data_IF_249342713393
#
_entry.id   IF_249342713393
#
_cell.length_a   1.000
_cell.length_b   1.000
_cell.length_c   1.000
_cell.angle_alpha   90.00
_cell.angle_beta   90.00
_cell.angle_gamma   90.00
#
_symmetry.space_group_name_H-M   'P 1'
#
loop_
_entity.id
_entity.type
_entity.pdbx_description
1 polymer ?
#
# COMPACT_ATOMS: atom_id res chain seq x y z
N UNK A 1 18.32 -9.77 5.70
CA UNK A 1 17.18 -8.99 7.27
C UNK A 1 16.65 -7.91 6.99
N UNK A 2 15.26 -7.35 6.37
CA UNK A 2 14.65 -5.95 6.07
C UNK A 2 14.87 -5.64 7.08
N UNK A 3 15.38 -3.87 6.97
CA UNK A 3 15.10 -3.03 8.06
C UNK A 3 14.23 -3.00 9.05
N UNK A 4 12.90 -3.36 8.15
CA UNK A 4 11.81 -2.93 8.21
C UNK A 4 10.72 -3.68 9.27
N UNK A 5 10.80 -5.04 8.91
CA UNK A 5 10.52 -5.85 9.62
C UNK A 5 11.27 -7.64 10.52
N UNK A 6 11.12 -8.62 11.37
CA UNK A 6 11.35 -9.67 11.82
C UNK A 6 9.95 -10.41 11.53
N UNK A 7 11.03 -11.64 10.60
CA UNK A 7 10.26 -12.13 10.07
C UNK A 7 10.56 -13.62 11.20
N UNK A 8 9.67 -14.26 11.85
CA UNK A 8 10.04 -16.16 12.36
C UNK A 8 9.62 -16.60 11.62
N UNK A 9 10.59 -17.73 11.67
CA UNK A 9 10.50 -18.70 9.87
C UNK A 9 9.97 -19.98 10.93
N UNK A 10 9.88 -20.13 11.71
CA UNK A 10 9.37 -21.36 12.26
C UNK A 10 7.79 -20.81 12.36
N UNK A 11 7.76 -19.96 13.06
CA UNK A 11 5.99 -19.79 12.86
C UNK A 11 5.07 -18.99 11.85
N UNK A 12 6.13 -18.23 10.96
CA UNK A 12 5.60 -17.15 9.93
C UNK A 12 5.08 -16.00 10.75
N UNK A 13 4.78 -15.70 12.02
CA UNK A 13 5.19 -14.64 12.35
C UNK A 13 6.34 -13.35 12.31
N UNK A 14 5.01 -12.35 11.65
CA UNK A 14 5.52 -11.03 11.23
C UNK A 14 5.73 -9.83 12.27
N UNK A 15 6.85 -9.21 12.78
CA UNK A 15 7.01 -7.93 13.55
C UNK A 15 7.77 -7.40 12.97
N UNK A 16 6.99 -5.88 12.83
CA UNK A 16 7.51 -4.08 12.42
C UNK A 16 8.70 -3.82 13.55
N UNK A 17 10.02 -3.44 13.01
CA UNK A 17 10.88 -2.92 14.11
C UNK A 17 9.96 -1.10 13.57
N UNK A 18 11.39 -0.71 15.08
CA UNK A 18 11.09 0.07 15.55
C UNK A 18 11.10 1.56 13.97
N UNK A 19 12.21 1.25 13.21
CA UNK A 19 12.22 1.44 11.92
C UNK A 19 11.25 1.68 10.66
N UNK A 20 10.79 0.53 11.03
CA UNK A 20 9.83 -0.18 9.79
C UNK A 20 8.29 0.67 10.21
N UNK A 21 7.94 1.03 11.81
CA UNK A 21 6.60 1.63 12.05
C UNK A 21 6.79 2.89 11.79
N UNK A 22 8.01 3.54 12.18
CA UNK A 22 8.19 5.23 11.92
C UNK A 22 8.05 5.16 10.32
N UNK A 23 8.82 4.35 9.31
CA UNK A 23 8.95 4.71 7.99
C UNK A 23 7.60 4.38 7.19
N UNK A 24 6.84 2.86 7.73
CA UNK A 24 5.64 2.57 7.06
C UNK A 24 4.07 3.38 7.54
N UNK A 25 4.42 3.31 9.13
CA UNK A 25 3.12 3.62 10.23
C UNK A 25 2.02 4.71 9.31
N UNK A 26 3.27 5.99 9.11
CA UNK A 26 1.80 6.87 8.80
C UNK A 26 1.08 6.87 7.30
N UNK A 27 1.97 6.25 6.54
CA UNK A 27 1.62 5.77 5.12
C UNK A 27 0.53 4.64 5.40
N UNK A 28 0.42 3.48 6.15
CA UNK A 28 -0.68 3.05 6.13
C UNK A 28 -1.90 2.97 7.16
N UNK A 29 -1.09 3.83 8.08
CA UNK A 29 -2.42 4.80 8.97
C UNK A 29 -3.78 5.67 8.09
N UNK A 30 -2.97 6.34 7.02
CA UNK A 30 -3.59 7.18 5.66
C UNK A 30 -4.53 6.34 5.59
N UNK A 31 -4.42 4.65 4.99
CA UNK A 31 -5.47 4.04 4.38
C UNK A 31 -6.11 3.27 5.29
N UNK A 32 -6.22 3.29 6.58
CA UNK A 32 -7.00 3.41 7.78
C UNK A 32 -6.38 1.95 8.55
N UNK A 33 -5.21 1.17 8.16
CA UNK A 33 -4.52 0.04 8.53
C UNK A 33 -3.21 0.44 9.58
N UNK A 34 -3.21 -0.23 10.82
CA UNK A 34 -2.28 -0.29 11.58
C UNK A 34 -1.30 -1.15 11.61
N UNK A 35 -0.47 -1.29 11.65
CA UNK A 35 0.80 -2.04 11.30
C UNK A 35 0.86 -3.13 12.01
N UNK A 36 0.38 -2.72 13.95
CA UNK A 36 0.50 -3.81 14.96
C UNK A 36 -0.70 -4.92 14.56
N UNK A 37 -1.79 -4.90 13.76
CA UNK A 37 -2.62 -6.24 13.41
C UNK A 37 -1.96 -6.47 12.31
N UNK A 38 -1.24 -6.49 11.82
CA UNK A 38 -0.32 -7.13 10.66
C UNK A 38 0.50 -8.35 11.44
N UNK A 39 0.13 -9.48 11.71
CA UNK A 39 0.96 -10.43 12.30
C UNK A 39 1.88 -11.41 11.50
N UNK A 40 1.53 -11.70 10.30
CA UNK A 40 1.82 -12.44 9.25
C UNK A 40 2.46 -11.76 7.75
N UNK A 41 3.36 -12.63 7.03
CA UNK A 41 3.97 -11.47 5.86
C UNK A 41 2.88 -11.98 4.65
N UNK A 42 2.00 -12.65 4.76
CA UNK A 42 0.99 -12.36 4.00
C UNK A 42 -0.06 -11.11 4.10
N UNK A 43 -0.67 -11.20 4.88
CA UNK A 43 -1.17 -9.55 5.67
C UNK A 43 -0.59 -8.60 5.40
N UNK A 44 0.89 -8.80 5.35
CA UNK A 44 1.42 -7.29 5.29
C UNK A 44 1.93 -7.01 3.94
N UNK A 45 1.58 -7.87 3.42
CA UNK A 45 1.78 -8.20 1.30
C UNK A 45 0.15 -7.66 0.92
N UNK A 46 -0.79 -7.89 1.10
CA UNK A 46 -2.25 -7.93 1.59
C UNK A 46 -2.16 -6.59 1.60
N UNK A 47 -2.05 -5.76 2.90
CA UNK A 47 -2.16 -4.11 3.45
C UNK A 47 -1.23 -3.36 1.91
N UNK A 48 0.00 -4.07 1.91
CA UNK A 48 0.38 -3.00 0.98
C UNK A 48 0.18 -2.54 -0.02
N UNK A 49 -0.32 -4.20 -0.65
CA UNK A 49 -1.01 -3.88 -2.47
C UNK A 49 -2.50 -3.01 -2.32
N UNK A 50 -3.39 -2.72 -0.99
CA UNK A 50 -4.46 -2.46 -0.73
C UNK A 50 -3.86 -0.38 -0.41
N UNK A 51 -2.98 -0.40 0.19
CA UNK A 51 -2.34 1.06 0.11
C UNK A 51 -2.17 1.36 -0.97
N UNK A 52 -1.12 0.76 -1.47
CA UNK A 52 -0.46 1.16 -3.15
C UNK A 52 -1.93 1.49 -4.33
N UNK A 53 -2.63 0.91 -3.93
CA UNK A 53 -4.10 0.91 -5.04
C UNK A 53 -5.00 1.71 -4.41
N UNK A 54 -4.82 2.14 -3.13
CA UNK A 54 -5.91 3.39 -3.01
C UNK A 54 -4.84 4.82 -3.54
N UNK A 55 -3.47 4.54 -3.04
CA UNK A 55 -2.87 6.08 -3.50
C UNK A 55 -3.17 6.32 -5.04
N UNK A 56 -3.27 4.89 -5.75
CA UNK A 56 -3.34 4.87 -7.24
C UNK A 56 -4.12 5.40 -7.40
N UNK A 57 -5.44 5.22 -7.02
CA UNK A 57 -6.83 5.62 -7.17
C UNK A 57 -7.24 7.23 -6.96
N UNK A 58 -6.20 7.83 -5.52
CA UNK A 58 -6.23 9.17 -5.23
C UNK A 58 -5.31 10.01 -6.30
N UNK A 59 -4.67 9.33 -7.09
CA UNK A 59 -3.64 10.03 -7.74
C UNK A 59 -4.68 10.23 -9.19
N UNK A 60 -5.24 8.51 -9.49
CA UNK A 60 -5.84 8.78 -10.73
C UNK A 60 -7.36 10.11 -10.53
N UNK A 61 -8.13 10.04 -9.22
CA UNK A 61 -8.76 11.11 -9.19
C UNK A 61 -8.51 12.33 -9.55
N UNK A 62 -7.06 12.76 -9.08
CA UNK A 62 -6.60 14.36 -8.62
C UNK A 62 -6.06 14.62 -10.68
N UNK A 63 -5.88 13.56 -11.57
CA UNK A 63 -5.14 13.92 -12.54
C UNK A 63 -5.97 13.71 -13.87
N UNK A 64 -7.52 12.90 -13.03
CA UNK A 64 -8.51 12.56 -14.52
C UNK A 64 -8.95 14.32 -15.06
N UNK A 65 -9.19 14.36 -16.25
CA UNK A 65 -9.48 15.65 -16.37
C UNK A 65 -8.65 17.16 -16.87
N UNK A 66 -6.94 16.70 -15.58
CA UNK A 66 -6.10 17.38 -15.90
C UNK A 66 -5.32 17.79 -17.75
N UNK A 67 -5.53 16.45 -17.79
CA UNK A 67 -4.02 16.03 -18.79
C UNK A 67 -4.60 15.13 -20.14
N UNK A 68 -5.18 15.20 -20.86
CA UNK A 68 -6.03 15.46 -22.11
C UNK A 68 -5.33 14.05 -22.53
N UNK A 69 -3.87 13.73 -22.56
CA UNK A 69 -3.05 12.23 -23.14
C UNK A 69 -2.64 11.53 -21.94
N UNK A 70 -2.70 12.16 -20.32
CA UNK A 70 -3.07 10.88 -19.63
C UNK A 70 -4.29 10.28 -19.85
N UNK A 71 -5.38 10.86 -19.82
CA UNK A 71 -6.51 10.37 -19.98
C UNK A 71 -7.01 9.28 -21.15
N UNK A 72 -6.60 9.83 -22.05
CA UNK A 72 -6.40 9.23 -23.37
C UNK A 72 -5.38 7.50 -23.18
N UNK A 73 -4.49 8.06 -22.29
CA UNK A 73 -3.80 6.75 -22.04
C UNK A 73 -4.35 5.74 -21.56
N UNK A 74 -4.79 5.86 -20.12
CA UNK A 74 -5.68 5.60 -19.02
C UNK A 74 -6.57 5.22 -18.82
N UNK A 75 -7.74 5.34 -20.20
CA UNK A 75 -8.91 5.17 -20.96
C UNK A 75 -8.84 3.78 -21.28
N UNK A 76 -7.79 2.91 -21.37
CA UNK A 76 -7.73 1.40 -21.61
C UNK A 76 -7.54 0.79 -20.80
N UNK A 77 -7.57 1.10 -19.97
CA UNK A 77 -7.85 0.41 -18.63
C UNK A 77 -8.84 0.32 -17.68
N UNK A 78 -9.55 -0.54 -17.24
CA UNK A 78 -10.79 -1.06 -16.34
C UNK A 78 -11.24 0.06 -15.58
N UNK A 79 -10.20 0.28 -14.46
CA UNK A 79 -9.78 0.81 -13.23
C UNK A 79 -10.21 2.61 -13.36
N UNK A 80 -10.15 3.12 -15.17
CA UNK A 80 -10.12 4.68 -15.13
C UNK A 80 -11.57 4.95 -15.55
N UNK A 81 -12.53 3.54 -15.89
CA UNK A 81 -13.70 4.06 -16.41
C UNK A 81 -15.10 4.73 -15.56
N UNK A 82 -14.97 3.88 -14.45
CA UNK A 82 -16.00 4.02 -13.11
C UNK A 82 -15.90 5.08 -12.23
#
# INVERSE_FOLDING_TARGET
>A
MSAYFLLDPATGRLRFTATGRQALGPRFARAGIHLETLKTLAQARAAAAEVSHQEMQALAAELKGRDPVLDAVMAELPEWGD
#
